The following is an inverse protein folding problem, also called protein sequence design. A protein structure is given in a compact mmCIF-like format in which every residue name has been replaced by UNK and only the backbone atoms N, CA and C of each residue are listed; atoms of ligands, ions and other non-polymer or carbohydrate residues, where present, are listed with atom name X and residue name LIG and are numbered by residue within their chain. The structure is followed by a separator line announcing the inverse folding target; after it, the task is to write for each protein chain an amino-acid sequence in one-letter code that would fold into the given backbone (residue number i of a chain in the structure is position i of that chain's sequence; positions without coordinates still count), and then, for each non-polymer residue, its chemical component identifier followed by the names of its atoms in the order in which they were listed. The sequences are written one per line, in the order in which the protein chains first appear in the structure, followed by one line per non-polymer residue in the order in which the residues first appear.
data_IF_994012402241
#
_entry.id   IF_994012402241
#
_cell.length_a   1.000
_cell.length_b   1.000
_cell.length_c   1.000
_cell.angle_alpha   90.00
_cell.angle_beta   90.00
_cell.angle_gamma   90.00
#
_symmetry.space_group_name_H-M   'P 1'
#
loop_
_entity.id
_entity.type
_entity.pdbx_description
1 polymer ?
#
# COMPACT_ATOMS: atom_id res chain seq x y z
N UNK A 1 -2.68 16.79 -3.21
CA UNK A 1 -1.67 15.82 -3.42
C UNK A 1 -2.39 15.62 -5.34
N UNK A 2 -1.32 15.68 -5.74
CA UNK A 2 -1.28 15.06 -7.52
C UNK A 2 -1.06 13.54 -7.25
N UNK A 3 -1.74 13.58 -8.58
CA UNK A 3 -2.43 11.81 -8.98
C UNK A 3 -1.24 10.86 -9.12
N UNK A 4 0.06 11.72 -9.73
CA UNK A 4 1.30 10.67 -9.34
C UNK A 4 1.95 10.23 -8.00
N UNK A 5 1.99 11.60 -6.76
CA UNK A 5 2.21 11.33 -5.72
C UNK A 5 1.46 10.42 -5.19
N UNK A 6 -0.16 9.85 -5.35
CA UNK A 6 -0.49 8.64 -5.16
C UNK A 6 0.10 7.58 -5.64
N UNK A 7 0.72 7.64 -6.83
CA UNK A 7 0.83 5.86 -7.49
C UNK A 7 2.20 5.96 -6.75
N UNK A 8 3.14 6.89 -6.64
CA UNK A 8 4.47 6.85 -5.96
C UNK A 8 4.01 6.38 -4.93
N UNK A 9 3.15 6.90 -3.96
CA UNK A 9 3.33 5.70 -2.00
C UNK A 9 2.62 4.88 -2.80
N UNK A 10 1.69 4.11 -3.20
CA UNK A 10 1.24 2.67 -3.67
C UNK A 10 2.62 1.69 -4.02
N UNK A 11 3.60 2.38 -4.81
CA UNK A 11 4.46 1.73 -5.55
C UNK A 11 5.74 1.43 -4.40
N UNK A 12 5.97 2.63 -3.55
CA UNK A 12 7.13 2.51 -2.23
C UNK A 12 6.55 1.60 -1.73
N UNK A 13 5.22 1.59 -1.31
CA UNK A 13 4.35 0.40 -0.21
C UNK A 13 4.42 -1.02 -0.68
N UNK A 14 3.90 -1.33 -1.92
CA UNK A 14 4.39 -2.63 -2.74
C UNK A 14 5.56 -3.05 -2.70
N UNK A 15 6.33 -2.00 -2.96
CA UNK A 15 8.28 -2.72 -2.52
C UNK A 15 8.58 -3.15 -1.64
N UNK A 16 8.45 -2.35 -0.06
CA UNK A 16 8.59 -2.82 0.90
C UNK A 16 7.79 -3.99 1.53
N UNK A 17 6.40 -4.21 1.02
CA UNK A 17 6.19 -5.54 1.17
C UNK A 17 6.87 -6.68 0.41
N UNK A 18 6.97 -6.41 -1.22
CA UNK A 18 7.86 -7.40 -1.38
C UNK A 18 9.14 -7.38 -1.10
N UNK A 19 9.82 -6.85 -0.53
CA UNK A 19 11.61 -7.23 -0.30
C UNK A 19 10.99 -7.47 1.21
N UNK A 20 10.30 -7.49 2.24
CA UNK A 20 10.43 -7.66 3.30
C UNK A 20 9.67 -9.10 3.20
N UNK A 21 8.91 -9.54 2.51
CA UNK A 21 8.26 -11.11 2.26
C UNK A 21 9.55 -11.79 1.96
N UNK A 22 10.39 -11.41 1.00
CA UNK A 22 11.44 -11.95 0.84
C UNK A 22 12.63 -12.30 1.74
N UNK A 23 12.88 -11.29 2.06
CA UNK A 23 14.21 -10.99 3.09
C UNK A 23 13.41 -11.48 4.58
N UNK A 24 12.70 -11.73 4.92
CA UNK A 24 12.31 -11.93 5.98
C UNK A 24 11.41 -13.49 6.41
N UNK A 25 11.05 -13.92 5.14
CA UNK A 25 10.20 -15.14 4.76
C UNK A 25 9.69 -16.49 5.57
N UNK A 26 10.24 -16.29 6.90
CA UNK A 26 10.15 -17.02 8.09
C UNK A 26 10.12 -16.54 9.39
N UNK A 27 9.71 -15.26 9.14
CA UNK A 27 9.70 -14.22 10.76
C UNK A 27 8.57 -13.96 10.84
N UNK A 28 8.09 -13.90 11.61
CA UNK A 28 6.75 -12.78 11.90
C UNK A 28 6.31 -11.80 12.14
N UNK A 29 7.27 -10.95 11.94
CA UNK A 29 7.82 -9.57 11.07
C UNK A 29 6.98 -9.50 9.55
N UNK A 30 7.41 -11.05 9.04
CA UNK A 30 6.88 -10.89 7.55
C UNK A 30 5.00 -10.82 7.56
N UNK A 31 4.69 -11.50 8.29
CA UNK A 31 2.80 -11.78 8.28
C UNK A 31 2.47 -10.17 9.04
N UNK A 32 3.27 -9.10 9.87
CA UNK A 32 2.87 -8.27 10.43
C UNK A 32 2.63 -7.25 8.96
N UNK A 33 4.21 -6.74 8.69
CA UNK A 33 4.20 -5.78 6.93
C UNK A 33 3.63 -6.16 6.12
N UNK A 34 3.47 -7.42 5.83
CA UNK A 34 2.46 -8.01 4.68
C UNK A 34 0.94 -7.35 5.14
N UNK A 35 0.50 -7.87 6.30
CA UNK A 35 -0.81 -7.33 6.40
C UNK A 35 -1.03 -5.80 6.84
N UNK A 36 0.17 -5.21 7.17
CA UNK A 36 -0.27 -3.46 7.11
C UNK A 36 -0.04 -2.35 6.14
N UNK A 37 0.89 -3.53 4.97
CA UNK A 37 1.38 -2.68 3.93
C UNK A 37 0.26 -2.70 2.85
N UNK A 38 -0.74 -4.18 2.61
CA UNK A 38 -2.05 -4.49 2.07
C UNK A 38 -2.97 -3.62 2.45
N UNK A 39 -3.09 -3.42 3.82
CA UNK A 39 -3.99 -2.47 4.21
C UNK A 39 -3.76 -0.94 3.72
N UNK A 40 -2.96 -0.69 3.66
CA UNK A 40 -2.39 0.85 3.22
C UNK A 40 -2.36 0.95 1.95
N UNK A 41 -2.32 -0.12 0.71
CA UNK A 41 -2.86 -0.20 -0.13
C UNK A 41 -4.65 -0.88 -0.69
N UNK A 42 -5.20 -1.01 0.05
CA UNK A 42 -6.84 -1.01 0.62
C UNK A 42 -6.89 0.61 0.68
N UNK A 43 -6.63 1.19 1.31
CA UNK A 43 -7.55 2.63 2.17
C UNK A 43 -6.76 3.57 0.99
N UNK A 44 -5.60 3.30 0.21
CA UNK A 44 -5.68 4.62 -0.58
C UNK A 44 -6.03 4.04 -1.80
N UNK A 45 -6.44 2.90 -2.59
CA UNK A 45 -7.64 2.67 -3.52
C UNK A 45 -9.01 3.08 -3.03
N UNK A 46 -9.35 2.97 -1.62
CA UNK A 46 -10.71 3.31 -1.29
C UNK A 46 -11.15 4.56 -1.28
N UNK A 47 -9.99 5.31 -0.80
CA UNK A 47 -9.90 6.53 -0.55
C UNK A 47 -9.43 7.66 -1.96
N UNK A 48 -9.29 6.86 -2.86
CA UNK A 48 -9.39 7.03 -4.31
C UNK A 48 -10.67 6.95 -5.05
N UNK A 49 -11.29 6.09 -4.77
CA UNK A 49 -12.46 5.79 -4.93
C UNK A 49 -13.22 6.87 -4.14
N UNK A 50 -13.41 7.42 -2.88
CA UNK A 50 -14.11 8.29 -2.67
C UNK A 50 -14.29 9.38 -2.81
N UNK A 51 -12.57 9.83 -2.97
CA UNK A 51 -12.54 10.98 -3.23
C UNK A 51 -12.80 11.16 -5.30
N UNK A 52 -12.87 10.45 -5.84
CA UNK A 52 -13.27 10.11 -7.59
C UNK A 52 -14.55 10.66 -7.07
N UNK A 53 -15.25 9.77 -6.27
CA UNK A 53 -17.00 10.34 -6.31
C UNK A 53 -17.08 11.81 -5.58
N UNK A 54 -16.67 12.57 -4.67
CA UNK A 54 -17.11 13.31 -4.64
C UNK A 54 -16.49 14.49 -5.43
N UNK A 55 -15.95 14.51 -6.68
CA UNK A 55 -15.44 15.56 -8.04
C UNK A 55 -16.37 15.46 -9.03
N UNK A 56 -17.39 14.52 -8.80
CA UNK A 56 -18.20 14.18 -10.17
C UNK A 56 -19.59 14.89 -9.85
#
# INVERSE_FOLDING_TARGET
MGNSVRWTFVAVLLAINVVVSVAFADTWLSITINAVTGLGIVGLVADYFIRGRRRT
#
